data_IF_675012834864
#
_entry.id   IF_675012834864
#
_cell.length_a   1.000
_cell.length_b   1.000
_cell.length_c   1.000
_cell.angle_alpha   90.00
_cell.angle_beta   90.00
_cell.angle_gamma   90.00
#
_symmetry.space_group_name_H-M   'P 1'
#
loop_
_entity.id
_entity.type
_entity.pdbx_description
1 polymer ?
#
# COMPACT_ATOMS: atom_id res chain seq x y z
N UNK A 1 5.17 -0.89 -21.74
CA UNK A 1 4.14 -0.63 -22.86
C UNK A 1 3.15 -1.34 -24.02
N UNK A 2 3.60 -0.99 -24.69
CA UNK A 2 3.20 -1.44 -26.11
C UNK A 2 2.77 -2.61 -26.30
N UNK A 3 3.96 -3.29 -25.76
CA UNK A 3 4.31 -4.96 -26.09
C UNK A 3 3.32 -5.83 -25.14
N UNK A 4 2.96 -5.55 -24.26
CA UNK A 4 2.27 -5.82 -23.26
C UNK A 4 0.89 -5.54 -23.10
N UNK A 5 0.04 -4.46 -23.43
CA UNK A 5 -0.96 -4.52 -24.17
C UNK A 5 -1.56 -5.15 -25.42
N UNK A 6 -0.64 -5.15 -26.48
CA UNK A 6 -0.96 -6.49 -27.09
C UNK A 6 -0.87 -7.56 -26.89
N UNK A 7 -0.35 -8.17 -26.00
CA UNK A 7 -0.66 -9.08 -25.14
C UNK A 7 -1.76 -9.53 -24.18
N UNK A 8 -2.36 -8.18 -23.70
CA UNK A 8 -3.93 -8.37 -23.31
C UNK A 8 -3.17 -8.25 -21.39
N UNK A 9 -2.05 -8.04 -21.11
CA UNK A 9 -1.69 -8.23 -19.95
C UNK A 9 -1.97 -6.72 -19.22
N UNK A 10 -3.30 -6.45 -18.35
CA UNK A 10 -3.21 -5.07 -18.42
C UNK A 10 -2.66 -4.88 -16.65
N UNK A 11 -1.97 -4.22 -16.44
CA UNK A 11 -1.70 -4.07 -15.05
C UNK A 11 -2.73 -4.08 -13.74
N UNK A 12 -3.00 -4.85 -13.28
CA UNK A 12 -4.05 -4.76 -12.07
C UNK A 12 -3.78 -3.10 -11.19
N UNK A 13 -4.84 -2.50 -10.87
CA UNK A 13 -4.57 -1.50 -9.94
C UNK A 13 -4.31 -2.28 -8.72
N UNK A 14 -3.43 -1.78 -7.49
CA UNK A 14 -3.39 -2.40 -5.99
C UNK A 14 -4.23 -2.11 -5.62
N UNK A 15 -4.91 -2.94 -4.62
CA UNK A 15 -5.81 -2.60 -3.62
C UNK A 15 -5.15 -2.01 -2.29
N UNK A 16 -6.01 -1.34 -2.06
CA UNK A 16 -5.21 -0.37 -1.55
C UNK A 16 -6.06 -0.86 0.32
N UNK A 17 -5.71 -0.38 1.32
CA UNK A 17 -6.30 -0.39 2.89
C UNK A 17 -6.92 0.83 2.72
N UNK A 18 -8.24 1.12 3.26
CA UNK A 18 -8.89 2.26 3.23
C UNK A 18 -8.41 3.36 4.85
N UNK A 19 -7.85 2.05 5.35
CA UNK A 19 -7.14 3.18 6.91
C UNK A 19 -5.97 3.18 7.09
N UNK A 20 -5.54 4.11 7.66
CA UNK A 20 -3.78 3.76 8.29
C UNK A 20 -3.66 2.64 8.97
N UNK A 21 -2.61 1.90 8.53
CA UNK A 21 -2.35 1.14 9.64
C UNK A 21 -1.51 1.41 11.33
N UNK A 22 -1.11 2.63 10.92
CA UNK A 22 -0.64 3.51 11.99
C UNK A 22 -0.94 3.92 13.01
N UNK A 23 -2.28 4.99 12.20
CA UNK A 23 -2.74 5.99 12.92
C UNK A 23 -4.47 5.80 13.04
N UNK A 24 -5.21 5.00 12.37
CA UNK A 24 -6.25 4.49 11.71
C UNK A 24 -7.08 5.50 11.07
N UNK A 25 -6.50 6.76 10.40
CA UNK A 25 -7.03 7.64 9.90
C UNK A 25 -6.74 7.59 8.62
N UNK A 26 -8.22 8.33 7.56
CA UNK A 26 -8.37 7.66 6.09
C UNK A 26 -6.94 7.99 5.26
N UNK A 27 -6.48 7.09 4.33
CA UNK A 27 -5.32 6.73 3.29
C UNK A 27 -5.57 8.02 2.39
N UNK A 28 -4.07 8.50 2.30
CA UNK A 28 -3.76 9.42 0.92
C UNK A 28 -3.07 8.47 -0.13
N UNK A 29 -3.83 7.93 -1.17
CA UNK A 29 -3.51 6.79 -1.82
C UNK A 29 -2.27 7.38 -3.07
N UNK A 30 -1.76 8.88 -2.68
CA UNK A 30 -0.09 9.04 -2.93
C UNK A 30 0.82 8.60 -1.94
N UNK A 31 0.68 8.32 -1.07
CA UNK A 31 1.36 7.99 -0.19
C UNK A 31 1.54 6.66 0.57
N UNK A 32 2.33 5.53 -0.53
CA UNK A 32 2.13 3.80 -0.27
C UNK A 32 3.63 3.78 0.15
N UNK A 33 3.74 1.90 0.23
CA UNK A 33 4.93 1.58 0.41
C UNK A 33 4.31 0.03 -0.11
N UNK A 34 5.45 -0.53 -0.32
CA UNK A 34 5.76 -1.83 -1.09
C UNK A 34 5.61 -2.79 0.21
N UNK A 35 5.05 -3.48 0.77
CA UNK A 35 5.25 -4.92 2.21
C UNK A 35 5.28 -6.02 1.09
N UNK A 36 5.45 -7.03 1.32
CA UNK A 36 5.07 -8.75 1.33
C UNK A 36 4.43 -9.03 0.11
N UNK A 37 4.26 -7.98 -1.45
CA UNK A 37 4.08 -8.26 -2.59
C UNK A 37 2.57 -6.92 -2.33
N UNK A 38 2.20 -6.45 -1.63
CA UNK A 38 1.33 -5.47 -1.49
C UNK A 38 1.16 -4.24 -1.41
N UNK A 39 0.38 -2.93 -2.24
CA UNK A 39 0.76 -1.40 -1.97
C UNK A 39 0.28 -0.86 -0.18
N UNK A 40 0.69 -0.58 0.30
CA UNK A 40 0.33 -0.33 1.49
C UNK A 40 -0.11 1.20 1.57
N UNK A 41 -1.28 1.84 1.61
CA UNK A 41 -1.60 3.72 1.43
C UNK A 41 -1.41 3.87 3.57
N UNK A 42 -1.16 4.84 3.23
CA UNK A 42 -0.86 5.94 4.73
C UNK A 42 -1.49 6.99 4.40
N UNK A 43 -1.89 8.01 5.58
CA UNK A 43 -2.56 9.01 5.60
C UNK A 43 -1.87 10.21 5.32
N UNK A 44 -0.10 9.55 5.56
CA UNK A 44 0.57 10.92 5.87
C UNK A 44 2.02 10.27 5.32
N UNK A 45 3.27 11.45 5.52
CA UNK A 45 4.47 10.61 5.41
C UNK A 45 5.06 10.01 6.60
N UNK A 46 4.86 11.17 7.99
CA UNK A 46 5.66 10.19 9.46
C UNK A 46 4.83 8.89 9.05
N UNK A 47 3.62 8.42 9.32
CA UNK A 47 3.00 7.06 9.11
C UNK A 47 3.64 6.61 8.05
N UNK A 48 3.90 6.84 6.87
CA UNK A 48 5.05 6.10 5.59
C UNK A 48 5.99 5.89 7.05
N UNK A 49 6.98 6.30 7.01
CA UNK A 49 7.92 6.35 7.91
C UNK A 49 8.36 5.53 8.90
N UNK A 50 7.33 5.47 9.79
CA UNK A 50 7.21 4.78 11.18
C UNK A 50 6.78 3.46 10.72
N UNK A 51 6.01 2.91 9.60
CA UNK A 51 5.89 1.77 8.93
C UNK A 51 7.41 1.15 8.34
N UNK A 52 8.02 1.59 7.46
CA UNK A 52 8.87 1.65 7.00
C UNK A 52 9.85 1.21 7.84
N UNK A 53 10.01 1.33 9.24
CA UNK A 53 11.33 1.58 10.03
C UNK A 53 10.81 0.09 10.43
N UNK A 54 9.43 0.08 10.82
CA UNK A 54 9.01 -1.49 11.66
C UNK A 54 7.85 -1.80 10.82
N UNK A 55 7.39 -2.49 10.05
CA UNK A 55 6.53 -3.12 9.24
C UNK A 55 5.74 -3.97 10.03
N UNK A 56 6.94 -4.80 10.67
CA UNK A 56 6.08 -5.88 11.64
C UNK A 56 5.07 -5.58 12.78
N UNK A 57 5.39 -4.08 13.21
CA UNK A 57 4.45 -4.02 14.01
C UNK A 57 3.44 -3.38 13.99
N UNK A 58 2.87 -3.18 12.62
CA UNK A 58 1.51 -2.39 11.80
C UNK A 58 0.96 -4.02 11.39
N UNK A 59 1.46 -4.98 10.59
CA UNK A 59 1.71 -6.23 9.86
C UNK A 59 -0.17 -6.65 10.09
N UNK A 60 -0.52 -6.75 11.56
CA UNK A 60 -1.58 -7.23 11.82
C UNK A 60 -2.87 -6.56 11.24
N UNK A 61 -2.67 -5.16 11.51
CA UNK A 61 -3.66 -4.28 10.65
C UNK A 61 -3.62 -4.32 9.42
N UNK A 62 -3.11 -4.93 8.77
CA UNK A 62 -3.01 -5.28 6.81
C UNK A 62 -4.39 -5.93 6.61
N UNK A 63 -4.27 -6.98 7.59
CA UNK A 63 -5.58 -8.50 7.04
C UNK A 63 -5.00 -8.95 5.64
N UNK A 64 -6.23 -8.86 4.95
CA UNK A 64 -6.37 -9.45 3.75
C UNK A 64 -5.86 -8.28 2.80
N UNK A 65 -5.10 -7.20 3.21
CA UNK A 65 -4.83 -6.56 1.61
C UNK A 65 -3.95 -7.62 0.82
#
# INVERSE_FOLDING_TARGET
AKFLEKLGIEAEKPKLNAQCPVSGKAVDVAVTSEYKARTVAFCCGNCKKAFDADPGSFAEKLGDL
#
